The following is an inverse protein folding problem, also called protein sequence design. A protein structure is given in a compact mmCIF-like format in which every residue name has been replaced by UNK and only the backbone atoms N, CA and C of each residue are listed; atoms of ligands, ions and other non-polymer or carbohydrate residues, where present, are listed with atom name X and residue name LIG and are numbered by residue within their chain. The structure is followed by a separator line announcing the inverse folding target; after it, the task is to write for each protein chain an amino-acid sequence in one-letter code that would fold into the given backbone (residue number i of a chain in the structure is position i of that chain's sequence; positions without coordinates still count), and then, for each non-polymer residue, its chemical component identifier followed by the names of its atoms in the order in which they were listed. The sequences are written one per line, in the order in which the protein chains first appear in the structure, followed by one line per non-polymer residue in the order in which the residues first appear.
data_IF_745808591931
#
_entry.id   IF_745808591931
#
_cell.length_a   1.000
_cell.length_b   1.000
_cell.length_c   1.000
_cell.angle_alpha   90.00
_cell.angle_beta   90.00
_cell.angle_gamma   90.00
#
_symmetry.space_group_name_H-M   'P 1'
#
loop_
_entity.id
_entity.type
_entity.pdbx_description
1 polymer ?
#
# COMPACT_ATOMS: atom_id res chain seq x y z
N UNK A 1 -19.80 4.70 -4.46
CA UNK A 1 -19.04 3.86 -4.60
C UNK A 1 -18.31 3.95 -2.98
N UNK A 2 -18.49 3.48 -2.06
CA UNK A 2 -17.52 3.20 -0.72
C UNK A 2 -16.20 3.56 -1.04
N UNK A 3 -15.37 3.97 -0.42
CA UNK A 3 -13.84 4.39 -0.75
C UNK A 3 -13.14 3.37 0.39
N UNK A 4 -12.50 2.66 -0.24
CA UNK A 4 -11.28 1.60 0.47
C UNK A 4 -10.18 1.91 0.52
N UNK A 5 -9.34 2.21 1.93
CA UNK A 5 -7.99 2.42 1.64
C UNK A 5 -6.95 1.15 2.17
N UNK A 6 -5.67 0.70 1.97
CA UNK A 6 -5.19 -0.25 2.13
C UNK A 6 -3.80 0.11 1.95
N UNK A 7 -3.05 0.02 3.44
CA UNK A 7 -1.36 0.23 3.54
C UNK A 7 -0.97 -0.99 4.07
N UNK A 8 0.03 -1.66 3.63
CA UNK A 8 1.26 -2.90 3.51
C UNK A 8 2.34 -1.92 5.04
N UNK A 9 2.13 -2.10 5.85
CA UNK A 9 3.45 -2.04 6.84
C UNK A 9 4.54 -3.13 7.69
N UNK A 10 5.32 -2.91 7.20
CA UNK A 10 6.09 -4.56 7.30
C UNK A 10 5.80 -5.50 7.25
N UNK A 11 4.87 -5.79 5.89
CA UNK A 11 4.42 -6.48 5.28
C UNK A 11 2.79 -7.40 5.99
N UNK A 12 2.59 -6.54 7.14
CA UNK A 12 0.69 -6.62 7.28
C UNK A 12 0.42 -5.80 6.78
N UNK A 13 -1.27 -5.90 6.42
CA UNK A 13 -2.26 -5.51 5.91
C UNK A 13 -2.90 -4.53 7.00
N UNK A 14 -3.21 -3.50 6.37
CA UNK A 14 -3.93 -2.62 7.23
C UNK A 14 -5.03 -1.99 6.33
N UNK A 15 -6.57 -2.42 6.39
CA UNK A 15 -7.21 -1.68 5.71
C UNK A 15 -8.58 -1.22 6.56
N UNK A 16 -8.60 0.37 5.65
CA UNK A 16 -9.80 1.32 6.57
C UNK A 16 -10.68 1.27 5.68
N UNK A 17 -11.74 0.90 5.76
CA UNK A 17 -13.10 1.22 4.64
C UNK A 17 -14.41 1.70 5.43
N UNK A 18 -15.26 2.31 4.68
CA UNK A 18 -17.00 3.25 5.29
C UNK A 18 -17.54 1.60 5.57
N UNK A 19 -17.37 0.17 4.49
CA UNK A 19 -18.26 -0.51 5.46
C UNK A 19 -17.71 -1.85 5.65
N UNK A 20 -17.91 -2.55 6.25
CA UNK A 20 -17.46 -3.85 6.66
C UNK A 20 -17.28 -4.95 6.29
N UNK A 21 -16.16 -5.77 6.11
CA UNK A 21 -15.60 -6.60 5.25
C UNK A 21 -16.65 -8.07 4.72
N UNK A 22 -17.00 -8.27 4.07
CA UNK A 22 -18.07 -9.31 3.74
C UNK A 22 -17.29 -10.75 3.99
N UNK A 23 -17.46 -11.68 4.34
CA UNK A 23 -16.78 -13.01 4.35
C UNK A 23 -16.68 -13.39 5.58
N UNK A 24 -15.86 -14.62 5.82
CA UNK A 24 -15.35 -15.19 6.42
C UNK A 24 -14.28 -14.30 7.41
N UNK A 25 -14.25 -14.55 8.82
CA UNK A 25 -13.03 -13.76 9.67
C UNK A 25 -11.90 -14.51 9.43
N UNK A 26 -10.36 -14.26 9.33
CA UNK A 26 -9.33 -14.29 9.01
C UNK A 26 -8.36 -14.61 10.24
N UNK A 27 -7.85 -15.94 10.53
CA UNK A 27 -7.31 -15.45 12.02
C UNK A 27 -5.70 -14.73 11.77
N UNK A 28 -5.62 -13.80 12.58
CA UNK A 28 -4.39 -12.77 12.92
C UNK A 28 -5.07 -11.94 12.32
N UNK A 29 -6.04 -10.92 11.09
CA UNK A 29 -6.79 -10.40 11.43
C UNK A 29 -7.67 -9.43 11.48
N UNK A 30 -7.80 -9.41 13.12
CA UNK A 30 -8.78 -8.67 13.68
C UNK A 30 -9.74 -7.79 12.89
N UNK A 31 -10.99 -7.70 13.15
CA UNK A 31 -12.31 -6.56 12.22
C UNK A 31 -12.71 -5.76 13.34
N UNK A 32 -12.31 -4.29 13.31
CA UNK A 32 -12.57 -3.41 14.30
C UNK A 32 -13.37 -2.33 13.95
N UNK A 33 -14.47 -2.28 14.45
CA UNK A 33 -16.05 -0.76 14.06
C UNK A 33 -14.97 0.25 14.39
N UNK A 34 -14.25 1.18 13.50
CA UNK A 34 -13.84 2.68 13.81
C UNK A 34 -15.09 3.74 14.04
N UNK A 35 -15.05 3.56 15.82
CA UNK A 35 -15.99 4.76 16.51
C UNK A 35 -15.72 5.90 16.61
N UNK A 36 -13.85 6.00 16.48
CA UNK A 36 -13.03 7.35 16.80
C UNK A 36 -12.08 6.83 15.81
N UNK A 37 -11.47 8.28 15.94
CA UNK A 37 -10.15 8.32 14.90
C UNK A 37 -8.77 7.61 15.95
N UNK A 38 -9.23 7.91 16.99
CA UNK A 38 -8.19 7.14 17.77
C UNK A 38 -8.18 5.42 17.99
N UNK A 39 -9.39 4.64 17.84
CA UNK A 39 -9.17 3.47 17.47
C UNK A 39 -8.24 2.83 16.46
N UNK A 40 -7.58 3.35 15.70
CA UNK A 40 -6.46 3.42 14.69
C UNK A 40 -5.26 3.06 15.03
N UNK A 41 -4.89 4.56 15.98
CA UNK A 41 -3.88 4.63 17.07
C UNK A 41 -4.11 3.33 17.85
N UNK A 42 -4.30 3.74 18.55
CA UNK A 42 -4.74 1.87 19.76
C UNK A 42 -4.22 0.40 18.72
N UNK A 43 -4.76 0.39 17.76
CA UNK A 43 -4.49 -0.87 16.62
C UNK A 43 -3.18 -1.15 16.63
N UNK A 44 -2.84 0.57 15.90
CA UNK A 44 -1.44 0.51 15.85
C UNK A 44 -0.32 0.37 16.81
N UNK A 45 -0.48 0.64 17.71
CA UNK A 45 -0.08 1.02 18.90
C UNK A 45 0.33 -0.39 19.97
N UNK A 46 -1.15 -1.18 19.99
CA UNK A 46 -1.10 -1.80 20.81
C UNK A 46 -1.36 -3.31 20.53
N UNK A 47 -1.75 -3.46 19.11
CA UNK A 47 -2.54 -5.05 18.30
C UNK A 47 -1.23 -5.10 17.57
N UNK A 48 -0.98 -4.31 16.39
CA UNK A 48 0.15 -4.59 15.23
C UNK A 48 1.14 -4.98 16.28
N UNK A 49 2.02 -5.08 17.24
CA UNK A 49 3.01 -5.73 17.42
C UNK A 49 3.11 -6.83 18.10
N UNK A 50 1.62 -7.04 18.18
CA UNK A 50 1.35 -8.62 18.55
C UNK A 50 1.98 -10.00 17.92
N UNK A 51 2.58 -10.92 18.40
CA UNK A 51 2.39 -12.55 17.82
C UNK A 51 1.44 -12.71 17.50
N UNK A 52 1.29 -13.27 16.04
CA UNK A 52 -0.18 -13.54 15.49
C UNK A 52 -0.89 -12.40 15.06
N UNK A 53 -0.70 -11.53 15.11
CA UNK A 53 -1.60 -10.65 14.24
C UNK A 53 -0.90 -9.94 12.77
N UNK A 54 -1.30 -10.82 12.12
CA UNK A 54 -0.70 -10.30 10.24
C UNK A 54 -1.33 -9.15 9.35
N UNK A 55 -2.67 -8.30 10.11
CA UNK A 55 -3.05 -7.31 9.75
C UNK A 55 -4.05 -6.78 10.37
N UNK A 56 -5.01 -5.74 9.90
CA UNK A 56 -6.19 -4.86 10.52
C UNK A 56 -7.50 -4.66 9.94
N UNK A 57 -8.73 -4.88 10.03
CA UNK A 57 -9.77 -4.38 9.22
C UNK A 57 -10.05 -3.37 10.30
N UNK A 58 -10.17 -1.82 9.71
CA UNK A 58 -10.68 -0.88 10.78
C UNK A 58 -11.92 -0.28 9.50
N UNK A 59 -13.26 -0.39 10.25
CA UNK A 59 -14.74 -0.23 9.20
C UNK A 59 -15.40 0.79 10.05
N UNK A 60 -16.07 2.23 9.35
CA UNK A 60 -17.19 2.88 9.51
C UNK A 60 -16.72 4.31 9.18
N UNK A 61 -18.17 5.01 9.69
CA UNK A 61 -18.29 6.12 9.00
C UNK A 61 -17.19 7.36 8.75
N UNK A 62 -15.86 6.87 9.28
CA UNK A 62 -14.83 7.54 10.08
C UNK A 62 -13.56 7.53 9.21
N UNK A 63 -14.43 6.31 8.53
CA UNK A 63 -13.01 5.76 7.61
C UNK A 63 -11.86 7.01 6.63
N UNK A 64 -12.40 7.33 6.26
CA UNK A 64 -11.86 8.80 5.87
C UNK A 64 -11.07 9.53 6.65
N UNK A 65 -11.54 10.06 7.79
CA UNK A 65 -10.86 10.65 8.70
C UNK A 65 -9.50 10.03 9.18
N UNK A 66 -9.93 8.39 9.31
CA UNK A 66 -8.58 7.64 10.07
C UNK A 66 -7.85 7.29 9.04
N UNK A 67 -8.34 7.55 7.59
CA UNK A 67 -6.80 7.25 6.75
C UNK A 67 -6.04 8.80 6.54
N UNK A 68 -7.07 10.08 6.65
CA UNK A 68 -6.17 11.53 6.78
C UNK A 68 -5.49 11.47 8.11
N UNK A 69 -5.79 11.24 8.60
CA UNK A 69 -4.89 11.00 10.08
C UNK A 69 -3.53 10.17 10.07
N UNK A 70 -4.11 8.98 9.46
CA UNK A 70 -2.62 7.91 9.23
C UNK A 70 -1.87 8.50 8.68
N UNK A 71 -2.21 9.54 7.23
CA UNK A 71 -1.23 9.62 5.99
C UNK A 71 -0.74 10.71 6.91
N UNK A 72 -1.58 11.81 7.78
CA UNK A 72 -0.48 12.98 7.99
C UNK A 72 0.48 12.55 8.98
N UNK A 73 1.06 10.92 9.19
CA UNK A 73 2.39 11.29 9.85
C UNK A 73 3.25 10.88 9.24
N UNK A 74 2.91 10.72 7.72
CA UNK A 74 4.43 10.09 6.55
C UNK A 74 4.29 11.58 5.90
N UNK A 75 5.76 11.51 5.82
CA UNK A 75 6.36 12.20 4.58
C UNK A 75 5.92 11.13 3.32
N UNK A 76 5.43 11.26 2.36
CA UNK A 76 5.20 10.88 0.84
C UNK A 76 6.65 10.71 0.35
N UNK A 77 7.14 9.94 -0.13
CA UNK A 77 8.31 9.20 -1.29
C UNK A 77 7.54 9.23 -2.54
N UNK A 78 8.19 10.04 -3.19
CA UNK A 78 7.43 9.61 -4.69
C UNK A 78 8.46 8.97 -5.10
N UNK A 79 7.36 8.07 -6.09
CA UNK A 79 7.84 6.98 -6.81
C UNK A 79 7.48 6.34 -8.33
N UNK A 80 8.69 6.18 -9.51
CA UNK A 80 7.84 6.46 -10.51
C UNK A 80 8.68 5.09 -11.28
N UNK A 81 7.82 4.49 -12.22
CA UNK A 81 7.90 3.36 -12.99
C UNK A 81 7.09 2.78 -13.97
N UNK A 82 7.12 1.89 -14.73
CA UNK A 82 6.47 1.70 -16.19
C UNK A 82 6.02 0.34 -15.90
N UNK A 83 4.44 0.20 -16.67
CA UNK A 83 3.87 -0.85 -17.18
C UNK A 83 4.59 -0.90 -18.60
N UNK A 84 5.40 -1.92 -18.81
CA UNK A 84 6.24 -1.95 -20.51
C UNK A 84 5.68 -3.53 -20.85
N UNK A 85 4.98 -3.01 -22.14
CA UNK A 85 4.48 -4.14 -22.76
C UNK A 85 5.48 -4.51 -24.13
N UNK A 86 5.31 -5.79 -24.37
CA UNK A 86 6.12 -6.31 -25.78
C UNK A 86 5.22 -6.24 -26.92
N UNK A 87 5.33 -6.78 -28.36
CA UNK A 87 4.48 -6.27 -29.34
C UNK A 87 3.44 -7.31 -28.78
N UNK A 88 3.46 -8.27 -28.45
CA UNK A 88 2.32 -9.37 -28.09
C UNK A 88 1.64 -9.38 -26.68
N UNK A 89 1.66 -8.09 -25.90
CA UNK A 89 1.22 -7.44 -24.58
C UNK A 89 1.30 -8.21 -23.56
N UNK A 90 2.44 -9.11 -23.72
CA UNK A 90 3.23 -9.47 -22.50
C UNK A 90 3.62 -8.33 -21.65
N UNK A 91 3.40 -8.09 -20.27
CA UNK A 91 3.91 -7.28 -19.11
C UNK A 91 4.82 -7.44 -18.55
N UNK A 92 6.07 -6.54 -18.56
CA UNK A 92 7.18 -6.71 -17.86
C UNK A 92 6.72 -5.95 -16.47
N UNK A 93 7.67 -7.36 -15.46
CA UNK A 93 7.14 -7.18 -13.85
C UNK A 93 8.66 -7.61 -13.06
N UNK A 94 8.82 -7.36 -12.26
CA UNK A 94 10.22 -7.37 -11.30
C UNK A 94 9.78 -8.40 -10.26
N UNK A 95 10.43 -9.48 -9.73
CA UNK A 95 9.48 -10.27 -9.24
C UNK A 95 10.83 -9.80 -7.52
N UNK A 96 10.08 -9.05 -6.08
CA UNK A 96 11.01 -8.70 -5.11
C UNK A 96 10.29 -8.81 -3.51
N UNK A 97 10.73 -9.29 -2.65
CA UNK A 97 10.30 -9.29 -1.48
C UNK A 97 9.07 -9.98 -1.54
N UNK A 98 9.18 -11.07 -2.23
CA UNK A 98 7.78 -12.21 -2.26
C UNK A 98 7.01 -12.08 -3.28
N UNK A 99 6.88 -10.98 -3.83
CA UNK A 99 5.57 -10.38 -4.29
C UNK A 99 5.97 -9.82 -5.96
N UNK A 100 5.37 -9.90 -7.13
CA UNK A 100 5.46 -9.63 -8.47
C UNK A 100 4.92 -8.15 -8.34
N UNK A 101 5.74 -7.08 -8.95
CA UNK A 101 5.59 -5.31 -8.98
C UNK A 101 6.24 -4.95 -10.26
N UNK A 102 5.50 -3.82 -10.60
CA UNK A 102 6.04 -2.73 -11.57
C UNK A 102 7.67 -2.32 -11.87
N UNK A 103 8.59 -2.94 -12.43
CA UNK A 103 9.84 -1.96 -12.47
C UNK A 103 9.61 -0.18 -11.97
N UNK A 104 9.86 0.32 -10.90
CA UNK A 104 10.22 1.58 -10.38
C UNK A 104 10.55 1.93 -9.45
N UNK A 105 11.12 3.02 -8.95
CA UNK A 105 12.04 3.91 -7.73
C UNK A 105 11.80 5.03 -7.58
N UNK A 106 12.49 5.86 -6.60
CA UNK A 106 12.40 7.03 -5.91
C UNK A 106 12.54 8.16 -6.84
N UNK A 107 11.61 8.98 -7.04
CA UNK A 107 11.54 10.35 -7.68
C UNK A 107 13.36 11.00 -6.91
N UNK A 108 13.70 11.51 -7.96
CA UNK A 108 15.39 12.45 -7.96
C UNK A 108 14.59 13.54 -7.39
N UNK A 109 15.42 14.35 -6.68
CA UNK A 109 15.14 16.15 -6.60
C UNK A 109 15.34 16.55 -7.98
N UNK A 110 14.05 17.48 -8.46
CA UNK A 110 14.19 17.94 -9.69
C UNK A 110 13.96 17.20 -10.39
N UNK A 111 13.95 15.80 -10.41
CA UNK A 111 13.61 15.00 -11.64
C UNK A 111 12.58 15.24 -12.09
N UNK A 112 11.65 14.64 -12.84
CA UNK A 112 10.45 15.13 -13.35
C UNK A 112 9.42 13.55 -13.53
N UNK A 113 8.56 13.15 -12.93
CA UNK A 113 7.96 12.03 -13.10
C UNK A 113 7.89 11.17 -14.02
N UNK A 114 8.11 11.27 -15.36
CA UNK A 114 8.45 10.61 -16.58
C UNK A 114 9.43 10.16 -16.54
N UNK A 115 10.59 11.15 -16.20
CA UNK A 115 12.01 10.75 -16.25
C UNK A 115 12.87 9.80 -15.25
N UNK A 116 12.43 9.81 -14.39
CA UNK A 116 11.76 8.91 -13.11
C UNK A 116 11.90 7.75 -13.58
N UNK A 117 10.39 7.26 -14.22
CA UNK A 117 9.93 6.40 -14.80
C UNK A 117 10.77 5.63 -15.90
N UNK A 118 11.12 6.49 -16.68
CA UNK A 118 12.05 5.69 -17.99
C UNK A 118 13.42 5.35 -17.30
N UNK A 119 14.12 6.13 -16.36
CA UNK A 119 15.25 5.97 -15.76
C UNK A 119 15.75 4.45 -14.68
N UNK A 120 14.13 4.34 -13.70
CA UNK A 120 13.63 3.18 -12.76
C UNK A 120 13.60 1.71 -13.93
N UNK A 121 12.89 1.95 -14.99
CA UNK A 121 12.33 0.80 -15.97
C UNK A 121 14.26 0.23 -16.43
N UNK A 122 14.61 1.37 -16.96
CA UNK A 122 16.25 0.97 -17.65
C UNK A 122 17.06 0.49 -16.48
N UNK A 123 17.12 0.92 -15.42
CA UNK A 123 18.15 0.43 -13.99
C UNK A 123 17.45 -0.83 -13.65
N UNK A 124 16.22 -1.28 -13.45
CA UNK A 124 15.84 -2.59 -13.02
C UNK A 124 15.81 -3.78 -14.03
N UNK A 125 16.08 -3.52 -14.87
CA UNK A 125 15.64 -4.53 -16.26
C UNK A 125 16.46 -4.18 -17.35
N UNK A 126 18.09 -3.67 -16.82
CA UNK A 126 19.25 -3.74 -17.52
C UNK A 126 18.59 -3.97 -19.31
N UNK A 127 17.87 -3.08 -19.41
CA UNK A 127 17.60 -2.64 -21.01
C UNK A 127 18.88 -2.06 -21.79
N UNK A 128 19.84 -2.47 -21.77
CA UNK A 128 21.14 -2.20 -23.17
C UNK A 128 19.91 -1.58 -24.46
N UNK A 129 20.61 -0.51 -25.18
CA UNK A 129 19.73 -0.16 -26.19
C UNK A 129 20.53 -1.18 -27.13
#
# INVERSE_FOLDING_TARGET
MARNYEVSIEGKLLRIAVEAPRGAAIAGVPVIQLTTVQDLDNVLSELWPLPGIHGAVLFGPLAEKAWDHFRSRYAPVLAAGGAVTDERGRLLAIHRLGRWDLPKGKVDQGESLPAAAVREVREECVYRK
#
